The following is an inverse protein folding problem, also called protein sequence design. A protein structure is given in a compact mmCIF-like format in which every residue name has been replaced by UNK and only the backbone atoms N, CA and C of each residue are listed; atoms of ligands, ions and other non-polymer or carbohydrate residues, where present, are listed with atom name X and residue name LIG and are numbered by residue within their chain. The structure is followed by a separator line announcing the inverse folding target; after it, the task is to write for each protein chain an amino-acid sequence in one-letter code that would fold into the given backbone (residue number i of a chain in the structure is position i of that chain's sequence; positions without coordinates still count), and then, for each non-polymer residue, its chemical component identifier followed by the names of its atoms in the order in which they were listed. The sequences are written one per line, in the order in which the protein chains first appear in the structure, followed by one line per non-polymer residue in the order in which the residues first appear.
data_IF_122565095442
#
_entry.id   IF_122565095442
#
_cell.length_a   1.000
_cell.length_b   1.000
_cell.length_c   1.000
_cell.angle_alpha   90.00
_cell.angle_beta   90.00
_cell.angle_gamma   90.00
#
_symmetry.space_group_name_H-M   'P 1'
#
loop_
_entity.id
_entity.type
_entity.pdbx_description
1 polymer ?
#
# COMPACT_ATOMS: atom_id res chain seq x y z
N UNK A 1 -10.50 1.62 6.57
CA UNK A 1 -11.17 0.80 5.51
C UNK A 1 -11.07 -0.54 5.92
N UNK A 2 -11.80 -1.73 5.67
CA UNK A 2 -11.65 -3.30 5.66
C UNK A 2 -11.91 -4.27 4.49
N UNK A 3 -10.86 -4.72 3.89
CA UNK A 3 -11.29 -5.38 3.02
C UNK A 3 -11.57 -6.73 3.72
N UNK A 4 -13.20 -7.11 3.08
CA UNK A 4 -13.98 -8.59 3.87
C UNK A 4 -14.06 -9.29 2.62
N UNK A 5 -13.96 -11.41 3.06
CA UNK A 5 -14.07 -12.24 1.96
C UNK A 5 -15.78 -11.69 2.00
N UNK A 6 -15.85 -12.10 0.54
CA UNK A 6 -17.20 -12.24 -0.45
C UNK A 6 -17.96 -13.20 0.10
N UNK A 7 -16.97 -14.33 0.27
CA UNK A 7 -17.54 -15.79 0.00
C UNK A 7 -16.83 -16.63 0.96
N UNK A 8 -17.04 -17.80 1.88
CA UNK A 8 -16.19 -18.96 2.29
C UNK A 8 -14.48 -19.06 1.50
N UNK A 9 -13.22 -18.39 2.32
CA UNK A 9 -12.44 -18.96 1.32
C UNK A 9 -11.75 -20.21 2.44
N UNK A 10 -11.29 -21.17 1.38
CA UNK A 10 -10.40 -22.79 1.98
C UNK A 10 -8.87 -22.01 1.68
N UNK A 11 -8.12 -22.73 2.93
CA UNK A 11 -6.62 -22.65 2.87
C UNK A 11 -5.96 -22.55 0.98
N UNK A 12 -5.28 -21.78 1.26
CA UNK A 12 -4.04 -21.56 0.13
C UNK A 12 -5.03 -21.66 -1.07
N UNK A 13 -5.80 -20.45 -1.11
CA UNK A 13 -6.95 -20.18 -2.49
C UNK A 13 -6.63 -18.75 -2.73
N UNK A 14 -6.35 -18.28 -4.35
CA UNK A 14 -6.02 -17.08 -4.54
C UNK A 14 -7.56 -16.16 -4.04
N UNK A 15 -7.39 -15.01 -3.38
CA UNK A 15 -8.27 -14.33 -2.92
C UNK A 15 -8.41 -12.95 -4.00
N UNK A 16 -7.63 -12.86 -4.85
CA UNK A 16 -7.90 -12.02 -6.25
C UNK A 16 -6.86 -12.45 -7.62
N UNK A 17 -7.47 -11.13 -8.53
CA UNK A 17 -6.58 -11.77 -9.49
C UNK A 17 -5.24 -11.35 -9.60
N UNK A 18 -4.33 -11.61 -10.49
CA UNK A 18 -2.94 -10.55 -10.82
C UNK A 18 -3.22 -9.27 -10.69
N UNK A 19 -2.97 -8.39 -9.73
CA UNK A 19 -3.31 -7.32 -9.65
C UNK A 19 -2.63 -6.59 -10.18
N UNK A 20 -2.39 -5.43 -11.45
CA UNK A 20 -1.47 -4.52 -12.12
C UNK A 20 -1.66 -3.12 -11.26
N UNK A 21 0.44 -2.56 -11.03
CA UNK A 21 0.67 -1.97 -9.96
C UNK A 21 -0.11 -0.23 -10.63
N UNK A 22 -0.46 0.27 -10.50
CA UNK A 22 -0.49 1.42 -10.28
C UNK A 22 0.69 2.46 -11.01
N UNK A 23 1.59 1.96 -10.18
CA UNK A 23 3.30 2.89 -10.27
C UNK A 23 4.02 1.68 -10.06
N UNK A 24 4.97 2.00 -10.68
CA UNK A 24 5.94 0.92 -10.46
C UNK A 24 7.52 1.73 -10.48
N UNK A 25 8.77 1.46 -9.74
CA UNK A 25 9.90 1.68 -9.84
C UNK A 25 10.68 0.76 -9.12
N UNK A 26 11.60 0.17 -10.73
CA UNK A 26 13.30 -0.44 -10.19
C UNK A 26 13.65 0.18 -9.29
N UNK A 27 14.81 -0.56 -8.14
CA UNK A 27 15.75 0.10 -7.52
C UNK A 27 17.22 0.16 -8.59
N UNK A 28 17.05 1.08 -8.26
CA UNK A 28 18.59 1.84 -9.32
C UNK A 28 20.17 1.54 -8.77
N UNK A 29 20.70 0.17 -8.47
CA UNK A 29 21.44 -0.12 -7.86
C UNK A 29 22.65 0.44 -7.86
N UNK A 30 22.61 0.78 -8.79
CA UNK A 30 24.47 1.82 -9.56
C UNK A 30 24.42 3.13 -9.01
N UNK A 31 23.40 3.77 -8.18
CA UNK A 31 23.78 5.15 -6.94
C UNK A 31 22.73 5.35 -6.52
N UNK A 32 23.04 5.78 -5.44
CA UNK A 32 22.64 6.41 -4.37
C UNK A 32 22.28 7.85 -4.95
N UNK A 33 21.68 7.96 -5.56
CA UNK A 33 21.36 9.17 -6.48
C UNK A 33 19.66 9.48 -6.34
N UNK A 34 19.64 10.49 -6.06
CA UNK A 34 18.03 11.39 -6.39
C UNK A 34 17.94 11.21 -7.70
N UNK A 35 16.54 10.83 -7.87
CA UNK A 35 15.48 10.27 -7.36
C UNK A 35 15.53 9.14 -6.26
N UNK A 36 14.65 9.63 -5.17
CA UNK A 36 15.05 7.83 -4.25
C UNK A 36 13.49 7.29 -5.29
N UNK A 37 13.10 5.52 -5.09
CA UNK A 37 12.34 4.96 -5.51
C UNK A 37 10.78 5.49 -5.20
N UNK A 38 10.43 6.05 -3.99
CA UNK A 38 9.34 6.52 -3.35
C UNK A 38 8.75 7.50 -4.44
N UNK A 39 10.05 8.85 -4.78
CA UNK A 39 9.30 10.10 -5.51
C UNK A 39 9.72 9.50 -6.82
N UNK A 40 10.50 8.61 -7.68
CA UNK A 40 9.97 8.05 -8.51
C UNK A 40 8.62 7.89 -9.20
N UNK A 41 8.35 6.88 -7.85
CA UNK A 41 6.84 5.85 -7.92
C UNK A 41 5.70 7.28 -7.72
N UNK A 42 6.48 8.25 -6.71
CA UNK A 42 5.40 9.31 -6.95
C UNK A 42 5.15 10.37 -7.75
N UNK A 43 6.28 10.67 -8.57
CA UNK A 43 6.16 11.20 -9.78
C UNK A 43 5.06 10.97 -11.06
N UNK A 44 5.67 9.46 -11.02
CA UNK A 44 4.61 8.81 -11.96
C UNK A 44 2.93 8.72 -11.57
N UNK A 45 3.29 8.49 -10.40
CA UNK A 45 1.67 8.64 -9.97
C UNK A 45 0.96 9.70 -9.98
N UNK A 46 1.59 11.11 -10.09
CA UNK A 46 1.13 12.24 -10.09
C UNK A 46 0.56 12.43 -11.54
N UNK A 47 2.01 12.12 -12.34
CA UNK A 47 1.30 11.88 -14.29
C UNK A 47 0.54 11.80 -14.43
N UNK A 48 -0.16 10.05 -14.10
CA UNK A 48 -1.63 9.92 -14.15
C UNK A 48 -2.44 9.80 -13.54
N UNK A 49 -2.46 10.69 -12.12
CA UNK A 49 -3.73 10.44 -11.26
C UNK A 49 -3.26 11.92 -10.78
N UNK A 50 -4.30 12.75 -10.44
CA UNK A 50 -4.84 14.05 -9.77
C UNK A 50 -5.44 13.58 -8.18
N UNK A 51 -4.64 14.05 -7.43
CA UNK A 51 -5.62 14.28 -6.24
C UNK A 51 -7.02 14.60 -5.87
N UNK A 52 -7.93 14.11 -4.96
CA UNK A 52 -8.93 14.69 -4.65
C UNK A 52 -8.96 15.40 -3.81
N UNK A 53 -10.04 16.44 -3.12
CA UNK A 53 -9.83 17.07 -2.38
C UNK A 53 -10.20 16.56 -0.72
N UNK A 54 -10.51 15.00 -0.46
CA UNK A 54 -10.43 14.30 0.36
C UNK A 54 -9.13 13.60 0.49
N UNK A 55 -8.01 14.47 -0.50
CA UNK A 55 -6.32 13.92 -0.08
C UNK A 55 -6.33 12.50 -0.76
N UNK A 56 -6.58 11.91 -0.84
CA UNK A 56 -6.99 10.52 -2.21
C UNK A 56 -6.49 11.20 -3.59
N UNK A 57 -5.70 9.82 -3.35
CA UNK A 57 -4.83 9.72 -5.26
C UNK A 57 -5.18 8.26 -5.57
N UNK A 58 -5.84 8.01 -6.93
CA UNK A 58 -6.39 7.00 -7.84
C UNK A 58 -7.04 5.93 -6.19
N UNK A 59 -7.86 6.46 -5.48
CA UNK A 59 -8.65 5.78 -4.44
C UNK A 59 -8.20 5.77 -2.85
N UNK A 60 -6.65 6.01 -3.05
CA UNK A 60 -5.32 4.96 -2.37
C UNK A 60 -5.42 6.58 -0.47
N UNK A 61 -4.89 5.78 0.13
CA UNK A 61 -5.08 7.14 1.23
C UNK A 61 -3.75 7.33 1.49
N UNK A 62 -3.75 8.99 1.47
CA UNK A 62 -2.36 9.41 1.59
C UNK A 62 -1.81 9.38 2.99
N UNK A 63 -2.53 9.18 4.07
CA UNK A 63 -2.47 9.48 5.51
C UNK A 63 -1.24 11.14 5.68
N UNK A 64 -1.46 11.69 4.78
CA UNK A 64 -0.98 12.79 5.13
C UNK A 64 -0.89 13.94 6.27
N UNK A 65 -2.04 13.83 6.98
CA UNK A 65 -2.19 14.18 8.12
C UNK A 65 -1.45 14.07 9.18
N UNK A 66 -1.07 12.45 9.27
CA UNK A 66 -0.40 11.38 10.11
C UNK A 66 1.09 11.22 9.78
N UNK A 67 1.30 11.60 8.33
CA UNK A 67 2.77 11.59 8.67
C UNK A 67 3.31 12.55 8.46
N UNK A 68 2.80 14.21 8.33
CA UNK A 68 3.30 15.37 8.43
C UNK A 68 2.96 16.11 9.38
N UNK A 69 2.08 15.77 10.23
CA UNK A 69 1.79 16.35 11.84
C UNK A 69 3.04 16.44 12.84
N UNK A 70 4.02 15.22 12.27
CA UNK A 70 4.71 14.83 13.74
C UNK A 70 6.25 15.86 13.05
N UNK A 71 6.74 17.01 14.19
CA UNK A 71 8.12 17.72 13.48
C UNK A 71 9.34 16.46 13.65
N UNK A 72 8.81 15.49 12.96
CA UNK A 72 10.28 14.73 13.32
C UNK A 72 11.43 14.29 11.69
N UNK A 73 12.01 13.55 11.46
CA UNK A 73 12.94 13.22 10.47
C UNK A 73 12.64 13.11 9.62
N UNK A 74 11.13 11.94 9.74
CA UNK A 74 10.22 12.00 8.01
C UNK A 74 9.42 12.50 8.08
N UNK A 75 8.80 13.51 8.44
CA UNK A 75 7.96 14.70 7.97
C UNK A 75 9.10 15.69 7.11
N UNK A 76 9.96 15.96 7.80
CA UNK A 76 11.08 16.80 7.34
C UNK A 76 11.75 16.24 5.76
N UNK A 77 11.83 15.31 6.06
CA UNK A 77 12.24 14.43 4.70
C UNK A 77 10.91 14.38 3.20
N UNK A 78 9.74 14.49 4.27
CA UNK A 78 8.33 14.22 2.89
C UNK A 78 8.61 15.95 2.44
N UNK A 79 8.81 16.94 3.26
CA UNK A 79 8.70 18.02 2.90
C UNK A 79 9.56 18.36 2.05
N UNK A 80 11.25 18.16 1.89
CA UNK A 80 12.05 18.55 0.86
C UNK A 80 11.76 17.36 -0.11
N UNK A 81 11.38 16.02 -0.33
CA UNK A 81 10.84 15.53 -1.15
C UNK A 81 9.82 16.32 -2.24
N UNK A 82 8.67 16.75 -1.40
CA UNK A 82 7.64 16.88 -1.88
C UNK A 82 7.61 18.61 -2.97
N UNK A 83 9.06 18.88 -2.48
CA UNK A 83 9.45 20.44 -3.11
C UNK A 83 10.28 20.13 -4.17
N UNK A 84 10.99 19.07 -3.80
CA UNK A 84 11.61 18.59 -5.10
C UNK A 84 10.72 17.95 -6.33
N UNK A 85 9.52 17.54 -6.19
CA UNK A 85 8.90 16.77 -6.93
C UNK A 85 7.84 17.57 -7.61
N UNK A 86 7.42 18.63 -7.00
CA UNK A 86 6.88 19.66 -6.89
C UNK A 86 7.52 20.68 -8.41
N UNK A 87 8.87 20.94 -8.35
CA UNK A 87 9.64 21.73 -9.10
C UNK A 87 10.18 21.11 -10.29
N UNK A 88 10.33 19.57 -10.44
CA UNK A 88 9.93 18.67 -11.47
C UNK A 88 8.94 18.56 -12.14
N UNK A 89 7.38 18.58 -11.50
CA UNK A 89 6.29 18.98 -12.11
C UNK A 89 5.99 20.39 -12.92
N UNK A 90 6.69 21.52 -12.61
CA UNK A 90 6.43 22.95 -12.27
C UNK A 90 7.30 23.01 -13.82
N UNK A 91 8.49 22.43 -13.73
CA UNK A 91 9.60 22.40 -15.21
C UNK A 91 9.24 21.41 -16.13
N UNK A 92 8.51 20.58 -15.96
CA UNK A 92 8.01 19.73 -17.36
C UNK A 92 6.77 20.53 -17.81
N UNK A 93 6.28 21.32 -16.85
CA UNK A 93 4.86 22.18 -17.49
C UNK A 93 5.94 23.46 -18.01
N UNK A 94 6.79 23.65 -18.05
CA UNK A 94 7.39 24.95 -18.44
C UNK A 94 7.15 26.15 -17.41
N UNK A 95 6.49 25.99 -16.00
CA UNK A 95 6.58 26.98 -14.95
C UNK A 95 8.44 26.71 -14.41
N UNK A 96 8.70 28.55 -13.83
CA UNK A 96 10.10 28.43 -13.12
C UNK A 96 9.74 28.03 -11.90
N UNK A 97 8.90 28.24 -11.50
CA UNK A 97 8.33 27.71 -9.68
C UNK A 97 7.47 27.18 -9.19
N UNK A 98 7.30 26.03 -9.11
CA UNK A 98 5.66 25.55 -8.17
C UNK A 98 4.72 26.49 -7.48
N UNK A 99 3.41 26.43 -7.52
CA UNK A 99 2.84 26.90 -7.12
C UNK A 99 2.02 25.81 -6.07
N UNK A 100 1.79 26.82 -4.73
CA UNK A 100 1.05 25.84 -3.68
C UNK A 100 0.30 24.76 -3.97
N UNK A 101 -0.92 24.79 -5.23
CA UNK A 101 -1.85 23.52 -5.33
C UNK A 101 -0.77 22.61 -5.73
N UNK A 102 0.43 22.58 -6.63
CA UNK A 102 1.45 21.83 -7.42
C UNK A 102 1.89 20.98 -5.65
N UNK A 103 2.41 21.85 -5.04
CA UNK A 103 3.40 21.39 -3.61
C UNK A 103 2.25 20.87 -3.26
N UNK A 104 1.08 21.53 -2.44
CA UNK A 104 0.06 20.13 -2.28
C UNK A 104 -0.35 18.84 -3.13
N UNK A 105 -0.25 18.91 -3.60
CA UNK A 105 -0.34 17.49 -4.77
C UNK A 105 0.64 16.64 -4.57
N UNK A 106 2.02 17.24 -4.70
CA UNK A 106 3.19 16.49 -4.40
C UNK A 106 3.45 15.91 -3.09
N UNK A 107 2.50 16.75 -2.00
CA UNK A 107 2.79 16.05 -1.06
C UNK A 107 1.74 15.14 -0.53
N UNK A 108 0.54 15.03 -1.14
CA UNK A 108 -0.45 14.36 -1.02
C UNK A 108 0.37 13.07 -1.62
N UNK A 109 0.38 12.90 -2.75
CA UNK A 109 1.41 12.00 -3.48
C UNK A 109 1.83 10.94 -2.89
N UNK A 110 3.18 11.88 -2.53
CA UNK A 110 4.66 11.23 -1.70
C UNK A 110 3.68 10.46 -0.96
N UNK A 111 2.79 11.17 0.67
CA UNK A 111 2.49 10.12 1.63
C UNK A 111 1.17 8.82 1.10
N UNK A 112 0.50 9.20 -0.10
CA UNK A 112 0.18 7.58 -0.90
C UNK A 112 1.25 6.75 -1.22
N UNK A 113 2.77 7.22 -1.50
CA UNK A 113 3.43 6.10 -1.72
C UNK A 113 3.79 5.43 -0.55
N UNK A 114 4.10 6.60 0.33
CA UNK A 114 4.99 5.89 1.50
C UNK A 114 3.69 5.10 2.67
N UNK A 115 2.57 5.43 2.66
CA UNK A 115 1.40 4.75 2.93
C UNK A 115 1.24 3.25 2.10
N UNK A 116 1.06 3.12 1.40
CA UNK A 116 0.54 2.39 0.62
C UNK A 116 1.58 0.95 -0.41
N UNK A 117 2.54 1.71 -0.76
CA UNK A 117 3.84 1.03 -1.55
C UNK A 117 4.30 -0.27 -0.79
N UNK A 118 4.78 -1.54 -1.64
CA UNK A 118 5.52 -2.32 -1.35
C UNK A 118 6.57 -2.50 -1.69
N UNK A 119 7.61 -3.19 -1.18
CA UNK A 119 8.69 -3.63 -1.75
C UNK A 119 8.58 -4.64 -2.61
N UNK A 120 9.33 -4.61 -4.14
CA UNK A 120 8.69 -5.58 -4.93
C UNK A 120 10.25 -6.77 -4.91
N UNK A 121 9.63 -8.01 -4.51
CA UNK A 121 11.22 -9.05 -4.41
C UNK A 121 10.93 -9.84 -5.18
N UNK A 122 11.67 -10.35 -5.61
CA UNK A 122 12.30 -11.79 -6.74
C UNK A 122 12.46 -12.86 -5.78
N UNK A 123 12.30 -14.32 -6.92
CA UNK A 123 12.29 -15.10 -5.91
C UNK A 123 13.47 -15.28 -4.48
N UNK A 124 14.41 -15.07 -4.99
CA UNK A 124 15.50 -15.01 -4.06
C UNK A 124 15.62 -13.96 -3.20
N UNK A 125 14.49 -13.55 -3.09
CA UNK A 125 13.76 -11.83 -2.05
C UNK A 125 15.18 -11.08 -1.77
N UNK A 126 15.71 -10.73 -3.32
CA UNK A 126 16.41 -9.37 -3.85
C UNK A 126 15.40 -8.59 -4.09
N UNK A 127 15.68 -7.33 -3.42
CA UNK A 127 14.73 -6.12 -3.42
C UNK A 127 14.82 -5.43 -4.89
N UNK A 128 14.18 -5.61 -5.64
CA UNK A 128 13.83 -5.07 -7.11
C UNK A 128 13.42 -3.54 -7.37
N UNK A 129 12.42 -3.60 -6.49
CA UNK A 129 11.78 -1.95 -6.29
C UNK A 129 11.03 -1.31 -5.34
N UNK A 130 9.64 -0.72 -6.31
CA UNK A 130 8.86 -0.14 -5.11
C UNK A 130 7.82 -0.15 -6.01
N UNK A 131 6.32 -0.73 -5.37
CA UNK A 131 5.45 -0.58 -6.04
C UNK A 131 3.81 -0.22 -5.07
N UNK A 132 2.68 0.42 -6.47
CA UNK A 132 1.48 0.54 -5.66
C UNK A 132 0.57 0.13 -6.38
N UNK A 133 -0.13 -0.53 -5.25
CA UNK A 133 -1.23 -1.43 -6.07
C UNK A 133 -2.57 -0.47 -5.76
N UNK A 134 -3.66 -0.73 -6.63
CA UNK A 134 -5.28 -0.05 -6.26
C UNK A 134 -5.63 -0.35 -5.12
N UNK A 135 -6.92 0.12 -4.74
CA UNK A 135 -7.92 -0.35 -3.43
C UNK A 135 -7.97 -1.26 -2.77
N UNK A 136 -8.22 -2.17 -4.02
CA UNK A 136 -8.34 -3.78 -4.13
C UNK A 136 -7.28 -4.62 -3.18
N UNK A 137 -5.93 -4.31 -3.06
CA UNK A 137 -4.23 -4.24 -1.89
C UNK A 137 -4.48 -3.40 -1.02
N UNK A 138 -4.12 -2.36 -1.20
CA UNK A 138 -3.94 -1.66 -0.68
C UNK A 138 -4.26 -0.90 0.36
N UNK A 139 -6.18 -1.26 0.55
CA UNK A 139 -6.89 -0.99 1.43
C UNK A 139 -6.80 -2.54 2.57
N UNK A 140 -6.37 -3.40 2.20
CA UNK A 140 -6.33 -4.77 3.13
C UNK A 140 -4.87 -4.59 4.08
N UNK A 141 -6.00 -4.66 5.56
CA UNK A 141 -5.11 -4.17 6.75
C UNK A 141 -4.21 -5.05 7.27
N UNK A 142 -3.64 -4.52 7.82
CA UNK A 142 -2.18 -5.56 8.98
C UNK A 142 -2.80 -6.50 9.86
N UNK A 143 -2.24 -7.83 10.38
CA UNK A 143 -2.59 -8.28 11.20
C UNK A 143 -0.77 -8.95 11.78
N UNK A 144 -0.51 -9.44 12.75
CA UNK A 144 0.39 -9.88 13.34
C UNK A 144 0.49 -11.48 13.55
N UNK A 145 -1.02 -11.57 12.76
CA UNK A 145 -1.39 -13.18 12.57
C UNK A 145 -2.06 -12.98 11.77
N UNK A 146 -1.62 -12.98 10.19
CA UNK A 146 -2.92 -12.42 9.76
C UNK A 146 -3.43 -14.00 8.84
N UNK A 147 -4.55 -14.07 8.53
CA UNK A 147 -5.26 -15.02 7.31
C UNK A 147 -4.39 -15.43 5.91
N UNK A 148 -3.76 -14.47 5.03
CA UNK A 148 -3.37 -13.99 4.02
C UNK A 148 -1.95 -13.33 4.16
N UNK A 149 -1.13 -13.92 2.62
CA UNK A 149 -0.28 -13.38 2.53
C UNK A 149 -0.19 -12.73 0.75
N UNK A 150 0.71 -12.19 0.06
CA UNK A 150 0.72 -12.24 -1.31
C UNK A 150 2.32 -12.55 -1.93
N UNK A 151 1.70 -12.17 -3.43
CA UNK A 151 3.48 -12.83 -4.12
C UNK A 151 3.05 -11.83 -5.35
N UNK A 152 4.08 -11.86 -6.04
CA UNK A 152 4.59 -11.43 -7.16
C UNK A 152 4.79 -12.42 -8.70
N UNK A 153 4.29 -12.11 -9.36
CA UNK A 153 4.43 -12.92 -10.74
C UNK A 153 4.96 -11.85 -12.26
N UNK A 154 5.79 -12.56 -12.54
CA UNK A 154 6.52 -11.64 -13.67
C UNK A 154 6.14 -12.20 -15.07
N UNK A 155 5.47 -12.95 -14.98
CA UNK A 155 5.32 -13.98 -16.06
C UNK A 155 3.83 -13.25 -16.72
N UNK A 156 3.42 -13.07 -17.78
CA UNK A 156 1.84 -13.08 -18.70
C UNK A 156 1.42 -14.04 -18.66
N UNK A 157 1.78 -15.33 -18.70
CA UNK A 157 1.11 -16.42 -18.42
C UNK A 157 -0.49 -16.53 -17.96
N UNK A 158 -0.89 -16.41 -18.59
CA UNK A 158 -2.94 -16.16 -18.22
C UNK A 158 -3.11 -17.86 -17.54
N UNK A 159 -3.15 -18.33 -16.55
CA UNK A 159 -3.46 -19.80 -15.86
C UNK A 159 -3.94 -19.43 -14.57
N UNK A 160 -4.88 -19.70 -14.73
CA UNK A 160 -6.41 -19.87 -13.52
C UNK A 160 -7.27 -17.95 -13.61
N UNK A 161 -8.78 -19.10 -13.49
CA UNK A 161 -10.03 -18.28 -13.07
C UNK A 161 -9.67 -17.68 -11.55
N UNK A 162 -8.79 -16.73 -11.53
CA UNK A 162 -8.64 -16.16 -10.09
C UNK A 162 -9.43 -14.83 -10.15
N UNK A 163 -10.89 -15.14 -9.50
CA UNK A 163 -11.97 -14.12 -9.12
C UNK A 163 -11.68 -13.96 -8.19
N UNK A 164 -12.39 -12.18 -7.99
CA UNK A 164 -11.92 -11.59 -6.66
C UNK A 164 -12.94 -11.83 -5.64
N UNK A 165 -12.11 -12.40 -4.76
CA UNK A 165 -13.10 -12.68 -3.38
C UNK A 165 -13.17 -11.92 -2.03
N UNK A 166 -12.53 -10.72 -2.03
CA UNK A 166 -12.62 -9.61 -1.56
C UNK A 166 -13.56 -8.04 -1.43
N UNK A 167 -14.20 -7.50 -0.97
CA UNK A 167 -15.03 -6.15 -1.05
C UNK A 167 -14.60 -5.42 0.23
N UNK A 168 -14.66 -4.03 -0.25
CA UNK A 168 -14.57 -3.30 0.67
C UNK A 168 -15.76 -3.34 1.58
N UNK A 169 -15.52 -3.13 3.35
CA UNK A 169 -16.86 -2.90 3.89
C UNK A 169 -16.59 -1.71 4.58
N UNK A 170 -17.67 -0.99 4.26
CA UNK A 170 -18.05 0.41 5.35
C UNK A 170 -18.77 -0.36 6.63
N UNK A 171 -18.24 -0.04 8.10
CA UNK A 171 -18.96 0.13 8.72
C UNK A 171 -19.75 1.92 9.45
N UNK A 172 -21.16 1.25 8.80
CA UNK A 172 -22.10 1.92 9.13
C UNK A 172 -22.22 2.85 10.89
N UNK A 173 -21.72 4.20 10.84
CA UNK A 173 -22.23 4.78 12.18
C UNK A 173 -22.88 5.86 11.55
N UNK A 174 -24.18 6.28 11.58
CA UNK A 174 -25.63 7.11 10.94
C UNK A 174 -25.24 7.63 9.85
N UNK A 175 -26.80 7.62 8.89
CA UNK A 175 -27.05 8.19 7.90
C UNK A 175 -26.46 10.06 7.97
N UNK A 176 -25.62 10.26 7.76
CA UNK A 176 -25.09 11.99 6.79
C UNK A 176 -24.93 11.34 5.81
N UNK A 177 -25.71 12.33 4.57
CA UNK A 177 -25.86 12.31 3.17
C UNK A 177 -24.53 12.93 3.07
N UNK A 178 -23.22 12.07 2.27
CA UNK A 178 -22.34 12.84 1.94
C UNK A 178 -22.34 12.18 0.11
N UNK A 179 -22.17 13.07 -0.19
CA UNK A 179 -21.90 12.47 -1.81
C UNK A 179 -21.69 11.07 -2.59
N UNK A 180 -22.37 10.84 -3.18
CA UNK A 180 -22.83 9.13 -4.21
C UNK A 180 -21.47 9.75 -5.38
N UNK A 181 -20.85 8.79 -5.38
CA UNK A 181 -19.27 9.29 -5.71
C UNK A 181 -18.05 8.17 -5.46
N UNK A 182 -18.64 6.90 -5.36
CA UNK A 182 -17.72 5.41 -5.45
C UNK A 182 -18.31 4.33 -5.26
N UNK A 183 -19.24 4.73 -7.01
CA UNK A 183 -19.25 2.96 -7.25
C UNK A 183 -17.85 2.41 -7.58
N UNK A 184 -18.10 1.21 -7.13
CA UNK A 184 -16.92 0.09 -7.77
C UNK A 184 -17.10 -0.31 -8.76
N UNK A 185 -17.03 0.68 -10.47
CA UNK A 185 -17.45 -0.32 -11.03
C UNK A 185 -16.16 -1.11 -11.93
N UNK A 186 -16.20 -2.23 -11.71
CA UNK A 186 -15.32 -2.70 -12.11
C UNK A 186 -15.23 -2.86 -13.87
N UNK A 187 -14.24 -2.67 -14.42
CA UNK A 187 -13.55 -2.78 -15.73
C UNK A 187 -14.37 -1.94 -16.52
N UNK A 188 -14.13 -0.65 -16.98
CA UNK A 188 -14.40 -0.15 -18.07
C UNK A 188 -13.35 1.24 -18.11
N UNK A 189 -12.07 1.19 -18.31
CA UNK A 189 -11.10 1.95 -18.81
C UNK A 189 -9.97 0.84 -18.98
N UNK A 190 -9.76 -0.11 -19.52
CA UNK A 190 -8.61 -0.77 -20.43
C UNK A 190 -9.10 -0.33 -21.79
N UNK A 191 -8.55 0.77 -22.05
CA UNK A 191 -8.00 1.41 -23.10
C UNK A 191 -6.77 0.36 -23.72
N UNK A 192 -7.38 -0.22 -24.65
CA UNK A 192 -6.01 -1.12 -25.40
C UNK A 192 -4.92 -0.10 -25.97
N UNK A 193 -3.96 0.61 -25.38
CA UNK A 193 -2.72 1.18 -25.65
C UNK A 193 -1.47 1.03 -24.71
N UNK A 194 -1.65 0.70 -23.62
CA UNK A 194 -0.83 0.63 -22.75
C UNK A 194 0.09 -0.31 -22.15
N UNK A 195 1.06 -0.78 -22.59
CA UNK A 195 1.90 -2.32 -21.98
C UNK A 195 1.49 -1.99 -20.11
N UNK A 196 1.16 -2.55 -20.16
CA UNK A 196 1.04 -2.30 -18.31
C UNK A 196 2.35 -2.87 -17.99
N UNK A 197 3.17 -2.27 -17.76
CA UNK A 197 4.81 -2.35 -17.32
C UNK A 197 4.50 -2.89 -15.43
N UNK A 198 5.26 -3.89 -15.18
CA UNK A 198 5.71 -4.19 -13.70
C UNK A 198 5.20 -5.40 -12.95
N UNK A 199 5.68 -5.84 -12.04
CA UNK A 199 5.06 -7.31 -11.16
C UNK A 199 3.45 -7.20 -10.75
N UNK A 200 3.22 -8.11 -11.40
CA UNK A 200 1.94 -8.55 -11.32
C UNK A 200 1.55 -9.12 -9.57
N UNK A 201 0.35 -8.94 -8.50
CA UNK A 201 0.56 -9.03 -7.22
C UNK A 201 -0.75 -9.76 -7.38
N UNK A 202 -0.92 -11.36 -6.66
CA UNK A 202 -1.48 -11.72 -6.16
C UNK A 202 -1.84 -11.80 -4.18
N UNK A 203 -2.86 -12.12 -4.16
CA UNK A 203 -3.17 -12.20 -2.84
C UNK A 203 -3.31 -13.71 -2.31
N UNK A 204 -3.29 -14.55 -1.47
CA UNK A 204 -3.58 -15.92 -1.09
C UNK A 204 -3.70 -15.87 0.22
N UNK A 205 -4.72 -17.21 0.61
CA UNK A 205 -5.22 -17.52 1.97
C UNK A 205 -3.91 -18.39 2.48
N UNK A 206 -3.88 -17.99 3.60
CA UNK A 206 -2.59 -18.92 4.65
C UNK A 206 -4.04 -20.01 5.72
N UNK A 207 -4.76 -19.15 5.90
CA UNK A 207 -5.86 -19.68 6.25
C UNK A 207 -7.19 -20.00 5.99
N UNK A 208 -8.39 -20.83 6.48
CA UNK A 208 -9.73 -20.56 6.35
C UNK A 208 -10.05 -19.10 6.44
N UNK A 209 -10.73 -18.37 5.89
CA UNK A 209 -11.19 -17.16 6.12
C UNK A 209 -12.94 -17.44 5.58
N UNK A 210 -14.12 -17.07 6.33
CA UNK A 210 -15.28 -16.99 6.45
C UNK A 210 -16.00 -15.67 5.69
N UNK A 211 -16.74 -16.34 5.02
CA UNK A 211 -17.50 -14.85 4.39
C UNK A 211 -17.99 -13.57 5.43
N UNK A 212 -17.20 -12.66 5.05
CA UNK A 212 -17.85 -11.09 5.97
C UNK A 212 -16.38 -10.93 6.79
N UNK A 213 -15.91 -12.35 7.05
CA UNK A 213 -14.25 -11.75 7.73
C UNK A 213 -13.31 -11.11 7.26
N UNK A 214 -12.27 -10.28 7.86
CA UNK A 214 -11.73 -9.42 7.50
C UNK A 214 -10.09 -10.23 6.62
N UNK A 215 -9.80 -9.55 5.62
CA UNK A 215 -8.61 -10.13 5.44
C UNK A 215 -7.48 -9.41 5.44
N UNK A 216 -6.52 -9.55 5.81
CA UNK A 216 -5.53 -9.41 6.92
C UNK A 216 -4.23 -9.67 6.48
N UNK A 217 -2.94 -9.18 5.99
CA UNK A 217 -1.87 -9.55 5.23
C UNK A 217 -0.63 -9.24 6.58
N UNK A 218 0.74 -9.66 5.93
CA UNK A 218 1.85 -8.73 7.27
C UNK A 218 2.30 -7.62 6.43
N UNK A 219 2.62 -6.19 6.85
CA UNK A 219 3.03 -5.22 6.76
C UNK A 219 4.82 -4.73 7.26
N UNK A 220 5.28 -6.34 8.60
CA UNK A 220 6.58 -6.48 9.13
C UNK A 220 7.29 -7.96 9.07
N UNK A 221 8.16 -8.25 8.99
CA UNK A 221 8.48 -9.84 9.23
C UNK A 221 8.10 -9.90 11.00
N UNK A 222 7.43 -11.08 10.54
CA UNK A 222 6.49 -12.11 11.67
C UNK A 222 7.32 -12.47 12.52
N UNK A 223 8.72 -12.58 12.46
CA UNK A 223 10.09 -13.28 13.12
C UNK A 223 10.58 -12.25 13.65
N UNK A 224 10.19 -10.90 13.67
CA UNK A 224 10.53 -10.12 15.35
C UNK A 224 10.02 -9.63 16.43
N UNK A 225 10.41 -9.90 17.53
CA UNK A 225 9.66 -8.59 18.98
C UNK A 225 8.74 -8.34 18.76
N UNK A 226 7.57 -8.64 19.63
CA UNK A 226 6.56 -7.41 19.59
C UNK A 226 7.12 -6.01 19.41
N UNK A 227 7.80 -5.95 20.22
CA UNK A 227 8.42 -4.37 20.60
C UNK A 227 8.92 -3.75 18.72
N UNK A 228 9.92 -4.55 18.74
CA UNK A 228 10.65 -3.78 17.14
C UNK A 228 8.86 -3.64 16.11
N UNK A 229 8.29 -5.05 15.91
CA UNK A 229 7.11 -4.75 15.08
C UNK A 229 6.46 -4.07 15.20
N UNK A 230 6.04 -3.43 16.41
CA UNK A 230 5.12 -2.06 16.76
C UNK A 230 6.31 -0.60 16.60
N UNK A 231 7.09 -0.87 16.55
CA UNK A 231 8.45 0.09 16.21
C UNK A 231 8.04 0.43 14.77
N UNK A 232 8.13 -0.46 13.95
CA UNK A 232 8.67 -0.81 12.79
C UNK A 232 7.06 0.15 12.58
N UNK A 233 5.83 -0.56 12.61
CA UNK A 233 5.00 -0.12 11.97
C UNK A 233 4.14 1.21 12.68
N UNK A 234 4.73 1.84 13.89
CA UNK A 234 4.47 3.25 14.02
C UNK A 234 5.20 4.14 13.53
N UNK A 235 6.78 3.46 12.91
CA UNK A 235 7.64 4.64 11.79
C UNK A 235 7.25 4.96 11.23
N UNK A 236 6.82 3.47 10.33
CA UNK A 236 6.16 3.59 9.05
C UNK A 236 4.57 3.91 8.56
N UNK A 237 3.62 3.32 9.15
CA UNK A 237 2.26 3.66 8.86
C UNK A 237 1.74 4.18 10.21
N UNK A 238 1.94 4.82 11.06
CA UNK A 238 1.99 5.87 12.29
C UNK A 238 0.40 5.07 13.18
N UNK A 239 0.73 3.63 13.71
CA UNK A 239 -0.57 3.06 14.00
C UNK A 239 0.23 1.77 14.75
N UNK A 240 -0.34 1.61 16.57
CA UNK A 240 -0.39 0.60 17.15
C UNK A 240 -1.30 -0.63 16.86
N UNK A 241 -0.93 -1.78 16.42
CA UNK A 241 -1.40 -3.18 15.93
C UNK A 241 -1.91 -3.63 17.44
N UNK A 242 -3.49 -4.03 17.69
CA UNK A 242 -4.18 -4.39 18.47
C UNK A 242 -4.65 -5.71 17.95
N UNK A 243 -3.80 -6.57 17.01
CA UNK A 243 -4.15 -7.89 16.90
C UNK A 243 -4.38 -9.22 17.81
N UNK A 244 -4.80 -10.06 17.45
CA UNK A 244 -4.69 -11.17 19.00
C UNK A 244 -3.56 -11.55 19.21
N UNK A 245 -2.10 -11.45 18.42
CA UNK A 245 -1.10 -11.73 18.55
C UNK A 245 -0.61 -10.76 19.48
N UNK A 246 -0.87 -9.49 19.45
CA UNK A 246 -0.24 -8.51 20.39
C UNK A 246 -0.51 -8.01 21.29
N UNK A 247 -2.12 -8.35 21.56
CA UNK A 247 -2.89 -8.48 22.59
C UNK A 247 -2.87 -9.85 23.16
N UNK A 248 -2.05 -10.70 23.16
CA UNK A 248 -2.34 -12.14 23.88
C UNK A 248 -1.47 -11.79 25.35
N UNK A 249 -1.77 -12.15 26.44
CA UNK A 249 -1.66 -12.10 27.62
C UNK A 249 -1.75 -13.14 28.29
N UNK A 250 -1.10 -14.64 28.74
CA UNK A 250 0.61 -13.95 28.49
C UNK A 250 1.22 -14.19 27.10
N UNK A 251 2.56 -13.88 26.87
CA UNK A 251 2.82 -13.99 25.38
C UNK A 251 2.11 -15.52 24.62
N UNK A 252 2.32 -15.35 23.45
CA UNK A 252 2.45 -16.60 22.50
C UNK A 252 3.77 -17.26 22.79
N UNK A 253 3.88 -18.62 22.72
CA UNK A 253 4.87 -19.34 22.74
C UNK A 253 6.16 -18.76 21.86
N UNK A 254 5.62 -18.55 20.40
CA UNK A 254 6.19 -18.05 19.80
C UNK A 254 6.97 -16.72 20.27
N UNK A 255 5.86 -16.00 20.39
CA UNK A 255 6.57 -14.50 20.95
C UNK A 255 6.99 -14.44 22.78
N UNK A 256 6.91 -15.31 22.81
CA UNK A 256 7.87 -15.87 24.15
C UNK A 256 9.70 -16.18 23.65
N UNK A 257 9.65 -16.95 22.87
CA UNK A 257 10.92 -17.18 21.89
C UNK A 257 11.37 -16.39 21.32
N UNK A 258 10.59 -15.49 20.86
CA UNK A 258 11.03 -14.55 20.18
C UNK A 258 12.14 -13.48 20.65
N UNK A 259 11.17 -13.28 22.05
CA UNK A 259 12.06 -12.11 23.19
C UNK A 259 13.50 -12.63 23.52
N UNK A 260 13.83 -14.16 23.91
CA UNK A 260 14.76 -14.18 24.46
C UNK A 260 16.24 -14.22 23.24
N UNK A 261 16.02 -13.43 22.43
CA UNK A 261 17.53 -13.42 21.46
C UNK A 261 18.18 -12.36 21.23
N UNK A 262 17.90 -11.00 22.25
CA UNK A 262 18.42 -9.84 22.15
C UNK A 262 19.22 -9.99 23.36
#
# INVERSE_FOLDING_TARGET
MEMRATEDIDISTDITPPLIPLSFSLLNSSLNIHPSPDFSTSLRLLLHHRPTLSGRIAGLLSNRHKLTSQNDQLSHRIKVDAQALAAEIANQCGHTEPNDCVLEEATIALCAVLTNAVEVQDNEGQNLGVAVFGPTFSWINHSCSPNACYRFTFSSSSSSESKLRIAPSIRNSQQVQVDDGVSCVGSEFAEEGEQSYGPRLIVRSIKRIKKGEEVTVAYTDLLQPKAIRQSELWSKYRFNCCCKRCSALPFTYVDHALQVRL
#
